data_IF_616796494666
#
_entry.id   IF_616796494666
#
_cell.length_a   1.000
_cell.length_b   1.000
_cell.length_c   1.000
_cell.angle_alpha   90.00
_cell.angle_beta   90.00
_cell.angle_gamma   90.00
#
_symmetry.space_group_name_H-M   'P 1'
#
loop_
_entity.id
_entity.type
_entity.pdbx_description
1 polymer ?
#
# COMPACT_ATOMS: atom_id res chain seq x y z
N UNK A 1 17.76 7.99 -32.68
CA UNK A 1 16.03 7.69 -32.16
C UNK A 1 15.89 7.17 -31.18
N UNK A 2 15.91 7.65 -30.17
CA UNK A 2 15.94 7.12 -28.36
C UNK A 2 14.36 6.89 -27.91
N UNK A 3 13.54 6.00 -28.52
CA UNK A 3 11.98 5.62 -28.56
C UNK A 3 11.94 6.14 -26.74
N UNK A 4 11.15 6.66 -26.90
CA UNK A 4 10.19 7.43 -25.13
C UNK A 4 9.84 6.08 -24.37
N UNK A 5 10.16 5.95 -23.58
CA UNK A 5 10.06 4.66 -22.55
C UNK A 5 8.37 4.96 -22.68
N UNK A 6 7.69 3.74 -23.14
CA UNK A 6 6.59 4.43 -22.01
C UNK A 6 6.29 4.43 -20.97
N UNK A 7 4.97 5.34 -20.17
CA UNK A 7 4.93 5.55 -18.91
C UNK A 7 5.12 4.17 -18.02
N UNK A 8 6.36 4.31 -17.07
CA UNK A 8 6.24 3.06 -16.05
C UNK A 8 5.04 2.61 -15.93
N UNK A 9 4.97 1.20 -15.65
CA UNK A 9 3.67 0.30 -15.18
C UNK A 9 2.91 0.84 -14.08
N UNK A 10 3.79 1.21 -12.88
CA UNK A 10 3.68 1.20 -11.38
C UNK A 10 4.90 2.90 -11.24
N UNK A 11 4.34 2.96 -9.96
CA UNK A 11 4.90 4.12 -9.25
C UNK A 11 5.41 2.88 -8.11
N UNK A 12 6.73 3.39 -7.47
CA UNK A 12 7.06 2.91 -6.10
C UNK A 12 7.47 4.24 -5.05
N UNK A 13 6.88 3.43 -3.93
CA UNK A 13 6.85 4.49 -2.82
C UNK A 13 8.04 4.07 -2.01
N UNK A 14 8.55 4.85 -1.28
CA UNK A 14 9.27 4.03 -0.13
C UNK A 14 8.82 4.67 1.35
N UNK A 15 8.89 4.00 2.27
CA UNK A 15 7.87 3.89 3.65
C UNK A 15 8.95 4.27 4.56
N UNK A 16 9.36 4.88 5.62
CA UNK A 16 9.70 4.71 6.68
C UNK A 16 8.59 4.00 7.81
N UNK A 17 8.76 2.98 8.51
CA UNK A 17 8.75 2.66 9.59
C UNK A 17 9.46 2.08 10.55
N UNK A 18 8.83 2.01 11.30
CA UNK A 18 9.58 0.87 12.59
C UNK A 18 9.53 -0.35 12.14
N UNK A 19 10.46 -1.04 13.20
CA UNK A 19 10.82 -2.84 12.41
C UNK A 19 9.29 -3.32 13.22
N UNK A 20 8.66 -3.05 14.46
CA UNK A 20 7.25 -4.33 14.70
C UNK A 20 6.50 -3.28 13.75
N UNK A 21 6.29 -2.38 13.63
CA UNK A 21 5.09 -1.67 12.45
C UNK A 21 5.30 -3.03 11.05
N UNK A 22 7.03 -3.07 10.71
CA UNK A 22 7.03 -3.80 9.37
C UNK A 22 6.83 -5.25 9.30
N UNK A 23 6.74 -5.67 10.84
CA UNK A 23 6.62 -7.10 10.95
C UNK A 23 5.21 -7.68 11.49
N UNK A 24 4.24 -6.52 11.52
CA UNK A 24 2.92 -6.35 11.67
C UNK A 24 2.36 -6.58 10.30
N UNK A 25 2.96 -5.73 9.22
CA UNK A 25 2.46 -5.38 7.76
C UNK A 25 2.86 -7.07 7.24
N UNK A 26 4.27 -7.71 7.49
CA UNK A 26 4.73 -9.29 7.41
C UNK A 26 3.65 -10.37 7.46
N UNK A 27 3.28 -9.81 8.57
CA UNK A 27 2.49 -10.69 9.34
C UNK A 27 0.88 -10.93 8.82
N UNK A 28 0.18 -9.74 8.43
CA UNK A 28 -0.95 -9.11 7.42
C UNK A 28 -0.10 -10.41 5.71
N UNK A 29 0.14 -9.83 5.54
CA UNK A 29 0.65 -10.36 4.09
C UNK A 29 0.74 -11.79 4.32
N UNK A 30 1.44 -12.08 4.97
CA UNK A 30 1.04 -13.98 4.97
C UNK A 30 -0.08 -14.55 5.19
N UNK A 31 -0.66 -13.63 6.46
CA UNK A 31 -1.95 -14.53 6.72
C UNK A 31 -3.31 -14.03 5.61
N UNK A 32 -3.20 -13.15 5.13
CA UNK A 32 -3.89 -13.27 3.60
C UNK A 32 -3.37 -13.98 2.34
N UNK A 33 -2.40 -14.18 2.89
CA UNK A 33 -1.53 -15.27 1.09
C UNK A 33 -1.45 -13.96 0.31
N UNK A 34 -1.13 -12.76 0.46
CA UNK A 34 -1.04 -11.32 -0.27
C UNK A 34 0.50 -10.89 -0.56
N UNK A 35 1.16 -10.05 -1.71
CA UNK A 35 1.99 -9.33 -1.28
C UNK A 35 1.84 -7.85 -0.37
N UNK A 36 3.08 -7.52 -0.21
CA UNK A 36 2.95 -5.93 0.73
C UNK A 36 2.08 -5.31 -0.61
N UNK A 37 2.59 -5.05 -1.06
CA UNK A 37 1.94 -3.79 -2.26
C UNK A 37 0.25 -4.35 -2.88
N UNK A 38 -0.05 -5.28 -2.43
CA UNK A 38 -1.27 -5.94 -2.14
C UNK A 38 -2.19 -5.44 -1.23
N UNK A 39 -1.65 -5.97 -0.03
CA UNK A 39 -1.96 -5.49 0.86
C UNK A 39 -2.10 -4.29 1.44
N UNK A 40 -1.32 -3.26 0.83
CA UNK A 40 -1.55 -1.63 0.90
C UNK A 40 -2.00 -0.92 0.08
N UNK A 41 -2.49 -1.62 -1.28
CA UNK A 41 -3.39 -1.37 -2.20
C UNK A 41 -4.85 -1.11 -1.62
N UNK A 42 -4.88 -2.30 -0.83
CA UNK A 42 -6.48 -2.51 -0.39
C UNK A 42 -6.30 -1.59 0.82
N UNK A 43 -5.73 -1.40 1.76
CA UNK A 43 -5.34 -0.55 3.12
C UNK A 43 -5.83 0.66 2.58
N UNK A 44 -4.79 1.05 1.30
CA UNK A 44 -5.28 2.67 0.96
C UNK A 44 -6.93 2.68 0.34
N UNK A 45 -7.42 1.64 -0.08
CA UNK A 45 -8.84 2.09 -0.92
C UNK A 45 -9.74 1.75 0.50
N UNK A 46 -9.39 1.25 1.29
CA UNK A 46 -10.39 1.22 2.82
C UNK A 46 -10.93 2.14 3.68
N UNK A 47 -8.91 2.72 4.09
CA UNK A 47 -8.98 3.82 3.90
C UNK A 47 -9.52 5.19 3.67
N UNK A 48 -9.42 5.12 2.08
CA UNK A 48 -10.23 6.21 0.92
C UNK A 48 -11.39 6.50 1.45
N UNK A 49 -12.27 4.95 1.46
CA UNK A 49 -13.36 5.21 1.63
C UNK A 49 -13.61 5.39 3.80
N UNK A 50 -12.83 5.14 4.04
CA UNK A 50 -13.70 5.62 5.63
C UNK A 50 -13.03 6.94 6.04
N UNK A 51 -12.15 7.96 4.97
CA UNK A 51 -12.05 9.15 4.72
C UNK A 51 -13.54 10.08 4.23
N UNK A 52 -14.12 9.28 3.30
CA UNK A 52 -15.04 9.84 2.42
C UNK A 52 -16.24 9.83 3.26
N UNK A 53 -16.32 8.78 4.17
CA UNK A 53 -17.63 8.59 5.47
C UNK A 53 -17.59 10.07 6.54
N UNK A 54 -16.42 10.59 6.47
CA UNK A 54 -15.41 10.94 7.95
C UNK A 54 -15.72 10.27 8.86
N UNK A 55 -15.68 9.01 8.80
CA UNK A 55 -15.36 7.77 10.02
C UNK A 55 -14.38 8.11 10.48
N UNK A 56 -12.86 7.98 9.82
CA UNK A 56 -11.28 7.63 10.02
C UNK A 56 -11.20 8.29 11.60
N UNK A 57 -11.76 10.19 11.98
CA UNK A 57 -10.66 10.75 12.62
C UNK A 57 -12.02 11.39 13.86
N UNK A 58 -13.19 10.29 13.94
CA UNK A 58 -13.87 10.37 15.21
C UNK A 58 -13.81 9.78 16.10
#
# INVERSE_FOLDING_TARGET
MGARKKKPRYNVVSLRISNDEKQELDKVARLSNRNISEVMREAVGLIQVKLEKGELFQ
#
